data_IF_287409231926
#
_entry.id   IF_287409231926
#
_cell.length_a   1.000
_cell.length_b   1.000
_cell.length_c   1.000
_cell.angle_alpha   90.00
_cell.angle_beta   90.00
_cell.angle_gamma   90.00
#
_symmetry.space_group_name_H-M   'P 1'
#
loop_
_entity.id
_entity.type
_entity.pdbx_description
1 polymer ?
#
# COMPACT_ATOMS: atom_id res chain seq x y z
N UNK A 1 -20.95 -47.21 -3.28
CA UNK A 1 -20.32 -48.01 -3.91
C UNK A 1 -19.98 -48.16 -5.69
N UNK A 2 -21.17 -47.27 -6.35
CA UNK A 2 -20.67 -46.95 -7.88
C UNK A 2 -19.79 -45.58 -7.71
N UNK A 3 -19.49 -45.20 -6.79
CA UNK A 3 -18.04 -44.13 -7.09
C UNK A 3 -16.95 -45.22 -6.97
N UNK A 4 -16.74 -46.23 -5.69
CA UNK A 4 -15.54 -47.09 -6.06
C UNK A 4 -15.55 -48.25 -7.36
N UNK A 5 -16.40 -48.28 -7.93
CA UNK A 5 -16.75 -49.18 -9.15
C UNK A 5 -15.86 -47.83 -10.48
N UNK A 6 -16.40 -46.72 -10.40
CA UNK A 6 -15.85 -46.22 -11.21
C UNK A 6 -14.09 -46.23 -11.61
N UNK A 7 -13.53 -45.59 -9.91
CA UNK A 7 -12.20 -45.85 -9.82
C UNK A 7 -12.01 -46.94 -10.66
N UNK A 8 -12.29 -48.05 -10.40
CA UNK A 8 -11.52 -49.47 -11.19
C UNK A 8 -11.58 -49.28 -12.42
N UNK A 9 -12.85 -48.70 -13.28
CA UNK A 9 -12.49 -48.98 -14.87
C UNK A 9 -12.11 -47.77 -15.01
N UNK A 10 -11.77 -46.41 -14.37
CA UNK A 10 -11.46 -44.81 -14.57
C UNK A 10 -9.73 -44.65 -14.27
N UNK A 11 -9.34 -45.97 -14.01
CA UNK A 11 -7.85 -45.95 -12.99
C UNK A 11 -6.71 -45.15 -13.76
N UNK A 12 -6.62 -44.98 -14.96
CA UNK A 12 -6.05 -43.85 -15.84
C UNK A 12 -5.85 -42.92 -15.42
N UNK A 13 -7.69 -42.30 -15.09
CA UNK A 13 -7.66 -40.77 -14.84
C UNK A 13 -7.28 -40.38 -13.65
N UNK A 14 -7.56 -41.16 -12.80
CA UNK A 14 -7.42 -41.33 -11.38
C UNK A 14 -5.75 -41.28 -11.32
N UNK A 15 -4.94 -41.83 -11.53
CA UNK A 15 -3.21 -41.14 -11.82
C UNK A 15 -3.14 -40.41 -12.14
N UNK A 16 -3.91 -39.45 -13.35
CA UNK A 16 -3.61 -38.53 -13.98
C UNK A 16 -4.23 -37.39 -12.99
N UNK A 17 -5.43 -37.70 -12.03
CA UNK A 17 -5.44 -36.50 -10.97
C UNK A 17 -4.79 -36.69 -9.92
N UNK A 18 -3.63 -37.49 -9.69
CA UNK A 18 -2.75 -37.64 -8.50
C UNK A 18 -1.83 -37.52 -8.88
N UNK A 19 -1.34 -37.57 -10.31
CA UNK A 19 0.15 -37.35 -10.39
C UNK A 19 0.73 -35.28 -10.75
N UNK A 20 -0.61 -34.41 -10.82
CA UNK A 20 -0.25 -33.15 -10.32
C UNK A 20 0.45 -32.93 -8.95
N UNK A 21 -0.29 -33.68 -7.93
CA UNK A 21 -0.34 -33.60 -6.36
C UNK A 21 1.02 -34.22 -6.06
N UNK A 22 2.05 -34.69 -7.29
CA UNK A 22 3.15 -35.29 -6.45
C UNK A 22 4.46 -34.53 -6.76
N UNK A 23 5.19 -34.92 -5.68
CA UNK A 23 6.21 -33.98 -5.82
C UNK A 23 7.74 -34.60 -5.46
N UNK A 24 8.70 -34.39 -5.73
CA UNK A 24 10.44 -34.87 -5.44
C UNK A 24 11.08 -34.06 -4.79
N UNK A 25 11.33 -34.41 -3.85
CA UNK A 25 12.00 -33.92 -3.02
C UNK A 25 13.50 -34.36 -3.00
N UNK A 26 14.46 -33.58 -2.65
CA UNK A 26 15.71 -33.94 -2.05
C UNK A 26 15.78 -34.54 -0.69
N UNK A 27 16.93 -35.35 -0.65
CA UNK A 27 16.66 -36.66 1.25
C UNK A 27 17.37 -35.58 2.25
N UNK A 28 18.10 -34.16 1.68
CA UNK A 28 18.34 -33.10 2.35
C UNK A 28 17.20 -32.12 3.27
N UNK A 29 16.10 -32.05 2.73
CA UNK A 29 15.11 -31.38 2.81
C UNK A 29 13.92 -31.85 3.58
N UNK A 30 13.66 -33.30 4.06
CA UNK A 30 12.76 -34.28 4.43
C UNK A 30 12.28 -34.03 5.78
N UNK A 31 13.28 -32.88 6.89
CA UNK A 31 13.12 -33.12 7.90
C UNK A 31 12.29 -31.72 7.92
N UNK A 32 12.68 -30.61 7.55
CA UNK A 32 11.98 -29.36 6.90
C UNK A 32 10.81 -29.58 6.58
N UNK A 33 10.53 -30.04 5.61
CA UNK A 33 9.32 -30.48 4.67
C UNK A 33 8.00 -31.68 6.10
N UNK A 34 8.73 -32.40 6.49
CA UNK A 34 7.78 -32.79 7.65
C UNK A 34 7.32 -31.89 8.66
N UNK A 35 8.12 -31.38 9.10
CA UNK A 35 8.31 -29.63 9.72
C UNK A 35 7.01 -29.01 9.23
N UNK A 36 6.96 -28.60 7.56
CA UNK A 36 5.98 -28.01 7.01
C UNK A 36 4.47 -28.72 6.88
N UNK A 37 4.46 -29.66 6.65
CA UNK A 37 3.50 -30.80 6.74
C UNK A 37 2.62 -30.75 7.72
N UNK A 38 3.60 -30.71 9.24
CA UNK A 38 3.06 -30.65 10.45
C UNK A 38 1.93 -29.11 10.51
N UNK A 39 3.16 -28.45 9.94
CA UNK A 39 2.33 -26.75 10.44
C UNK A 39 1.04 -26.86 9.63
N UNK A 40 1.25 -27.35 8.73
CA UNK A 40 -0.28 -27.30 7.62
C UNK A 40 -1.05 -28.22 7.58
N UNK A 41 -1.09 -29.12 8.13
CA UNK A 41 -1.48 -30.24 9.16
C UNK A 41 -2.44 -29.28 10.01
N UNK A 42 -1.98 -28.95 11.28
CA UNK A 42 -2.92 -27.81 11.97
C UNK A 42 -3.30 -26.81 11.71
N UNK A 43 -2.73 -25.97 10.37
CA UNK A 43 -3.85 -25.15 9.51
C UNK A 43 -5.14 -25.42 9.04
N UNK A 44 -5.13 -26.66 8.53
CA UNK A 44 -6.00 -27.28 8.04
C UNK A 44 -7.32 -28.04 8.90
N UNK A 45 -6.54 -28.02 10.21
CA UNK A 45 -7.59 -28.81 11.51
C UNK A 45 -8.41 -27.29 11.86
N UNK A 46 -8.24 -26.31 11.71
CA UNK A 46 -8.98 -24.60 11.82
C UNK A 46 -10.00 -24.60 11.36
N UNK A 47 -9.78 -25.28 9.86
CA UNK A 47 -11.29 -25.06 8.79
C UNK A 47 -12.24 -25.83 9.39
N UNK A 48 -12.44 -26.77 10.04
CA UNK A 48 -13.40 -27.28 10.87
C UNK A 48 -13.76 -26.67 12.04
N UNK A 49 -13.13 -25.58 12.15
CA UNK A 49 -13.65 -25.33 13.77
C UNK A 49 -13.72 -23.74 13.63
N UNK A 50 -14.94 -23.44 14.81
CA UNK A 50 -14.95 -21.90 14.79
C UNK A 50 -13.76 -21.64 15.55
N UNK A 51 -13.74 -20.18 15.01
CA UNK A 51 -12.15 -19.32 15.27
C UNK A 51 -12.93 -18.77 16.90
N UNK A 52 -11.98 -19.12 17.78
CA UNK A 52 -11.44 -18.37 18.80
C UNK A 52 -10.36 -17.99 18.87
N UNK A 53 -9.48 -17.83 20.21
CA UNK A 53 -8.78 -16.77 20.79
C UNK A 53 -7.41 -17.84 20.32
N UNK A 54 -7.55 -19.34 21.26
CA UNK A 54 -6.60 -19.80 20.91
C UNK A 54 -6.46 -20.61 19.51
N UNK A 55 -7.61 -20.45 18.89
CA UNK A 55 -7.20 -20.88 17.21
C UNK A 55 -6.46 -19.64 16.40
N UNK A 56 -6.98 -18.28 17.04
CA UNK A 56 -5.94 -17.12 16.45
C UNK A 56 -4.55 -17.37 16.82
N UNK A 57 -4.32 -18.21 17.61
CA UNK A 57 -2.83 -17.77 18.24
C UNK A 57 -2.31 -19.10 17.56
N UNK A 58 -2.98 -20.40 17.41
CA UNK A 58 -2.20 -21.19 16.29
C UNK A 58 -2.16 -21.33 15.21
N UNK A 59 -3.14 -20.21 14.21
CA UNK A 59 -3.35 -19.57 13.19
C UNK A 59 -1.72 -18.83 12.98
N UNK A 60 -1.32 -18.17 13.54
CA UNK A 60 -0.38 -17.15 13.51
C UNK A 60 0.97 -17.82 13.63
N UNK A 61 1.21 -19.21 14.77
CA UNK A 61 2.47 -19.84 14.87
C UNK A 61 2.36 -20.39 13.85
N UNK A 62 1.27 -21.55 13.14
CA UNK A 62 1.36 -22.25 12.21
C UNK A 62 1.51 -21.51 10.65
N UNK A 63 1.42 -20.25 10.76
CA UNK A 63 1.76 -19.29 9.73
C UNK A 63 3.29 -18.87 9.89
N UNK A 64 3.66 -18.70 10.61
CA UNK A 64 5.13 -18.67 11.43
C UNK A 64 5.80 -19.31 10.69
N UNK A 65 5.65 -20.46 11.73
CA UNK A 65 6.82 -21.95 11.18
C UNK A 65 6.67 -21.73 9.51
N UNK A 66 5.69 -22.08 8.94
CA UNK A 66 5.89 -21.72 7.11
C UNK A 66 6.82 -21.35 7.32
N UNK A 67 6.82 -19.85 7.20
CA UNK A 67 7.24 -18.65 6.90
C UNK A 67 8.74 -18.56 7.01
N UNK A 68 9.36 -19.42 7.63
CA UNK A 68 10.66 -19.31 9.00
C UNK A 68 11.21 -20.73 7.78
N UNK A 69 10.57 -21.68 7.30
CA UNK A 69 10.57 -22.40 6.59
C UNK A 69 11.54 -22.77 5.55
N UNK A 70 13.22 -23.02 5.48
CA UNK A 70 13.71 -23.10 4.38
C UNK A 70 12.64 -23.81 3.21
N UNK A 71 12.08 -24.80 2.75
CA UNK A 71 11.37 -25.57 1.57
C UNK A 71 10.08 -24.62 1.36
N UNK A 72 9.55 -23.74 2.22
CA UNK A 72 8.67 -22.74 1.31
C UNK A 72 9.28 -21.46 0.65
N UNK A 73 10.35 -21.72 0.27
CA UNK A 73 11.28 -21.02 -0.39
C UNK A 73 12.00 -21.43 -1.81
N UNK A 74 12.08 -22.30 -1.59
CA UNK A 74 13.22 -23.33 -2.03
C UNK A 74 12.10 -23.97 -3.28
N UNK A 75 11.28 -24.39 -2.85
CA UNK A 75 9.95 -25.28 -3.94
C UNK A 75 8.71 -24.58 -3.77
N UNK A 76 8.44 -23.62 -4.32
CA UNK A 76 7.33 -22.49 -4.60
C UNK A 76 6.00 -23.62 -5.36
N UNK A 77 6.32 -24.35 -5.66
CA UNK A 77 5.16 -25.55 -6.71
C UNK A 77 4.88 -25.98 -5.33
N UNK A 78 5.64 -27.60 -4.75
CA UNK A 78 5.17 -27.86 -4.09
C UNK A 78 4.20 -26.85 -2.94
N UNK A 79 4.37 -26.06 -2.70
CA UNK A 79 2.97 -24.85 -1.84
C UNK A 79 2.04 -25.25 -2.11
N UNK A 80 2.28 -24.98 -4.40
CA UNK A 80 0.72 -24.94 -4.60
C UNK A 80 0.83 -25.79 -4.95
N UNK A 81 0.65 -27.46 -5.00
CA UNK A 81 0.45 -28.31 -5.46
C UNK A 81 -0.42 -28.78 -3.97
N UNK A 82 0.21 -28.07 -3.03
CA UNK A 82 -0.60 -28.56 -1.71
C UNK A 82 -1.91 -27.93 -1.05
N UNK A 83 -2.08 -26.80 -2.39
CA UNK A 83 -2.90 -26.02 -2.04
C UNK A 83 -2.77 -25.09 -1.08
N UNK A 84 -1.82 -24.28 -0.41
CA UNK A 84 -1.34 -23.51 0.97
C UNK A 84 -2.66 -22.57 0.92
N UNK A 85 -2.21 -21.87 -0.42
CA UNK A 85 -2.97 -20.37 -0.69
C UNK A 85 -4.41 -20.73 -0.24
N UNK A 86 -5.51 -21.53 -0.73
CA UNK A 86 -6.68 -22.06 -0.82
C UNK A 86 -6.86 -22.21 0.70
N UNK A 87 -5.99 -23.05 1.36
CA UNK A 87 -6.18 -23.19 2.45
C UNK A 87 -6.29 -21.59 3.84
N UNK A 88 -4.83 -21.02 3.48
CA UNK A 88 -5.32 -19.76 4.16
C UNK A 88 -6.41 -18.79 4.48
N UNK A 89 -6.74 -19.10 2.55
CA UNK A 89 -7.97 -18.17 2.08
C UNK A 89 -9.17 -18.27 2.63
N UNK A 90 -9.43 -19.85 2.73
CA UNK A 90 -10.70 -20.22 3.18
C UNK A 90 -10.65 -20.03 4.81
N UNK A 91 -9.53 -20.04 5.48
CA UNK A 91 -9.63 -19.92 7.01
C UNK A 91 -9.84 -18.10 7.11
N UNK A 92 -9.14 -17.42 6.27
CA UNK A 92 -9.94 -15.98 6.36
C UNK A 92 -11.31 -15.74 5.81
N UNK A 93 -11.46 -16.21 4.98
CA UNK A 93 -12.92 -15.95 4.06
C UNK A 93 -13.94 -16.62 5.84
N UNK A 94 -13.92 -17.45 6.20
CA UNK A 94 -14.70 -17.74 7.43
C UNK A 94 -14.69 -16.36 8.68
N UNK A 95 -13.90 -15.86 9.03
CA UNK A 95 -13.61 -15.11 9.57
C UNK A 95 -14.18 -13.75 9.57
N UNK A 96 -14.00 -13.42 7.61
CA UNK A 96 -14.07 -12.01 6.82
C UNK A 96 -16.05 -12.05 6.97
N UNK A 97 -16.71 -13.27 6.36
CA UNK A 97 -18.05 -13.48 6.40
C UNK A 97 -18.39 -13.60 7.44
N UNK A 98 -18.55 -13.31 8.77
CA UNK A 98 -19.20 -13.38 9.70
C UNK A 98 -19.95 -12.10 10.38
N UNK A 99 -19.64 -11.14 9.69
CA UNK A 99 -19.89 -9.52 10.00
C UNK A 99 -19.64 -8.57 8.49
N UNK A 100 -21.44 -8.43 8.88
CA UNK A 100 -21.79 -6.84 7.84
C UNK A 100 -21.20 -5.66 8.64
N UNK A 101 -20.66 -5.99 9.47
CA UNK A 101 -20.18 -4.58 10.10
C UNK A 101 -18.67 -4.76 10.20
N UNK A 102 -18.02 -3.59 9.87
CA UNK A 102 -16.44 -3.07 9.12
C UNK A 102 -15.47 -3.39 10.84
N UNK A 103 -16.08 -3.90 11.38
CA UNK A 103 -15.24 -4.29 13.04
C UNK A 103 -14.99 -5.78 12.88
N UNK A 104 -13.46 -6.12 12.26
CA UNK A 104 -12.89 -7.34 12.24
C UNK A 104 -12.71 -7.66 13.85
N UNK A 105 -13.35 -8.99 13.86
CA UNK A 105 -13.49 -10.19 15.36
C UNK A 105 -11.73 -10.57 15.76
N UNK A 106 -11.26 -10.96 14.76
CA UNK A 106 -9.54 -11.22 14.77
C UNK A 106 -8.81 -10.35 13.93
N UNK A 107 -8.62 -9.35 14.13
CA UNK A 107 -7.44 -8.70 13.20
C UNK A 107 -6.00 -8.74 13.10
N UNK A 108 -5.56 -9.44 13.66
CA UNK A 108 -4.49 -10.20 14.19
C UNK A 108 -3.87 -11.32 13.31
N UNK A 109 -5.10 -11.93 12.93
CA UNK A 109 -4.61 -12.86 12.67
C UNK A 109 -5.12 -12.80 11.06
N UNK A 110 -6.38 -12.27 10.47
CA UNK A 110 -5.95 -11.43 9.24
C UNK A 110 -4.89 -10.88 8.52
N UNK A 111 -4.11 -10.29 9.91
CA UNK A 111 -3.05 -9.87 9.03
C UNK A 111 -2.01 -10.65 8.63
N UNK A 112 -1.83 -11.57 9.55
CA UNK A 112 -0.86 -12.51 9.09
C UNK A 112 -1.20 -13.28 7.70
N UNK A 113 -2.43 -13.97 7.98
CA UNK A 113 -2.73 -14.75 7.12
C UNK A 113 -2.82 -13.58 5.90
N UNK A 114 -2.70 -12.55 5.32
CA UNK A 114 -2.78 -11.97 4.22
C UNK A 114 -1.22 -11.52 3.78
N UNK A 115 -0.38 -11.54 5.10
CA UNK A 115 1.35 -11.05 5.00
C UNK A 115 1.72 -12.11 4.53
N UNK A 116 1.33 -13.54 4.85
CA UNK A 116 1.79 -14.91 4.34
C UNK A 116 1.37 -14.67 2.99
N UNK A 117 0.04 -14.39 2.78
CA UNK A 117 -0.47 -14.80 1.15
C UNK A 117 0.33 -13.48 0.23
N UNK A 118 0.72 -12.68 0.71
CA UNK A 118 1.37 -11.28 -0.39
C UNK A 118 2.93 -11.84 -0.49
N UNK A 119 3.68 -12.48 0.94
CA UNK A 119 4.90 -13.04 0.58
C UNK A 119 4.60 -14.30 -0.63
N UNK A 120 3.59 -15.18 -0.58
CA UNK A 120 3.40 -16.37 -1.44
C UNK A 120 3.33 -15.48 -2.73
N UNK A 121 2.76 -14.45 -3.29
CA UNK A 121 2.60 -14.08 -4.61
C UNK A 121 4.15 -14.17 -5.29
N UNK A 122 4.97 -12.83 -3.67
CA UNK A 122 6.54 -12.27 -4.34
C UNK A 122 7.37 -13.42 -4.43
N UNK A 123 7.42 -14.81 -4.42
CA UNK A 123 7.93 -16.08 -4.94
C UNK A 123 8.18 -16.37 -5.69
N UNK A 124 6.91 -16.27 -6.40
CA UNK A 124 7.10 -17.00 -7.85
C UNK A 124 5.83 -16.12 -8.76
N UNK A 125 5.33 -15.84 -9.73
CA UNK A 125 4.99 -15.93 -11.40
C UNK A 125 3.41 -16.67 -11.07
N UNK A 126 3.94 -17.90 -10.96
CA UNK A 126 2.99 -19.05 -10.95
C UNK A 126 1.97 -18.93 -9.91
N UNK A 127 2.87 -18.55 -8.46
CA UNK A 127 1.61 -18.56 -7.09
C UNK A 127 0.54 -17.16 -7.51
N UNK A 128 1.13 -15.92 -8.03
CA UNK A 128 0.76 -14.76 -8.22
C UNK A 128 -0.65 -15.00 -9.36
N UNK A 129 -0.50 -15.90 -11.01
CA UNK A 129 -1.45 -16.43 -11.10
C UNK A 129 -2.87 -17.21 -10.00
N UNK A 130 -2.38 -17.89 -8.55
CA UNK A 130 -3.14 -19.06 -8.66
C UNK A 130 -4.19 -17.86 -8.00
N UNK A 131 -3.33 -17.21 -6.86
CA UNK A 131 -4.02 -15.76 -6.21
C UNK A 131 -4.91 -14.99 -7.15
N UNK A 132 -4.47 -14.95 -8.57
CA UNK A 132 -5.48 -13.70 -9.06
C UNK A 132 -6.70 -14.11 -9.46
N UNK A 133 -6.87 -16.32 -9.34
CA UNK A 133 -7.91 -16.75 -9.85
C UNK A 133 -9.24 -16.05 -8.38
N UNK A 134 -8.83 -15.61 -7.04
CA UNK A 134 -9.39 -15.31 -6.12
C UNK A 134 -9.29 -13.85 -6.07
N UNK A 135 -9.44 -13.05 -6.85
CA UNK A 135 -9.16 -11.36 -7.09
C UNK A 135 -10.50 -11.13 -6.84
N UNK A 136 -11.11 -11.31 -7.52
CA UNK A 136 -12.89 -11.16 -7.06
C UNK A 136 -13.36 -11.39 -5.85
N UNK A 137 -12.80 -12.01 -5.25
CA UNK A 137 -13.17 -12.50 -3.55
C UNK A 137 -12.22 -11.24 -2.75
N UNK A 138 -10.89 -11.13 -3.30
CA UNK A 138 -10.11 -10.09 -2.54
C UNK A 138 -10.40 -8.50 -2.00
N UNK A 139 -11.07 -8.53 -3.28
CA UNK A 139 -11.82 -7.30 -3.90
C UNK A 139 -12.65 -6.65 -3.24
N UNK A 140 -14.15 -7.66 -3.40
CA UNK A 140 -15.09 -7.59 -2.44
C UNK A 140 -15.09 -7.14 -0.87
N UNK A 141 -13.33 -7.93 -0.39
CA UNK A 141 -13.59 -7.63 1.12
C UNK A 141 -12.16 -6.75 1.10
N UNK A 142 -11.81 -6.04 -0.07
CA UNK A 142 -10.74 -4.70 0.46
C UNK A 142 -10.89 -3.97 1.02
N UNK A 143 -11.88 -3.65 1.71
CA UNK A 143 -11.89 -2.25 2.99
C UNK A 143 -11.30 -2.76 4.17
N UNK A 144 -11.22 -4.06 4.32
CA UNK A 144 -11.45 -4.57 5.40
C UNK A 144 -9.71 -4.12 6.01
N UNK A 145 -9.84 -3.15 7.16
CA UNK A 145 -8.41 -2.91 7.99
C UNK A 145 -7.77 -1.87 7.38
N UNK A 146 -8.08 -0.74 5.91
CA UNK A 146 -7.54 0.11 5.53
C UNK A 146 -7.62 1.02 6.37
N UNK A 147 -8.15 1.56 7.40
CA UNK A 147 -8.11 2.62 8.22
C UNK A 147 -6.90 2.16 9.56
N UNK A 148 -6.21 0.91 9.67
CA UNK A 148 -5.54 0.63 10.49
C UNK A 148 -3.53 1.15 9.88
N UNK A 149 -3.14 1.56 10.32
CA UNK A 149 -1.79 1.86 10.24
C UNK A 149 -0.86 0.71 9.95
N UNK A 150 -0.57 -0.15 11.36
CA UNK A 150 -0.47 -1.41 11.60
C UNK A 150 -0.56 -2.79 11.02
N UNK A 151 -1.95 -2.56 9.94
CA UNK A 151 -2.12 -3.60 8.64
C UNK A 151 -1.88 -3.11 7.59
N UNK A 152 -0.82 -1.97 7.33
CA UNK A 152 0.11 -1.80 5.86
C UNK A 152 0.74 -2.83 5.60
N UNK A 153 0.17 -3.19 4.20
CA UNK A 153 0.95 -4.44 3.33
C UNK A 153 0.43 -5.53 3.98
N UNK A 154 -0.56 -5.57 4.66
CA UNK A 154 -0.89 -7.17 5.43
C UNK A 154 -3.04 -6.93 5.61
N UNK A 155 -3.26 -6.04 4.44
CA UNK A 155 -4.57 -6.62 3.96
C UNK A 155 -5.22 -7.03 2.46
N UNK A 156 -6.45 -7.32 2.60
CA UNK A 156 -6.84 -8.16 1.47
C UNK A 156 -6.55 -7.72 0.03
N UNK A 157 -6.34 -6.09 0.37
CA UNK A 157 -6.05 -5.13 -1.05
C UNK A 157 -4.87 -5.26 -1.17
N UNK A 158 -3.78 -5.42 -0.27
CA UNK A 158 -2.36 -5.73 -0.16
C UNK A 158 -2.14 -7.21 -0.98
N UNK A 159 -2.62 -8.11 -0.91
CA UNK A 159 -2.82 -9.27 -1.33
C UNK A 159 -3.48 -8.82 -3.04
N UNK A 160 -4.06 -8.42 -3.39
CA UNK A 160 -4.93 -8.35 -4.38
C UNK A 160 -3.77 -7.47 -5.96
N UNK A 161 -3.50 -6.24 -4.74
CA UNK A 161 -2.47 -5.22 -5.27
C UNK A 161 -0.93 -6.45 -5.56
N UNK A 162 -0.60 -7.34 -4.87
CA UNK A 162 0.63 -8.19 -5.23
C UNK A 162 0.61 -9.53 -5.90
N UNK A 163 -0.59 -9.81 -6.12
CA UNK A 163 -1.12 -10.99 -7.03
C UNK A 163 -0.99 -10.33 -8.31
N UNK A 164 -1.02 -8.91 -8.65
CA UNK A 164 -0.72 -8.31 -9.86
C UNK A 164 0.60 -7.82 -10.29
N UNK A 165 1.28 -7.29 -9.25
CA UNK A 165 2.81 -6.59 -9.06
C UNK A 165 3.30 -7.36 -9.65
N UNK A 166 4.34 -6.21 -10.56
CA UNK A 166 5.34 -6.60 -11.65
C UNK A 166 5.22 -7.83 -12.39
N UNK A 167 3.88 -7.78 -12.98
CA UNK A 167 3.46 -9.33 -13.70
C UNK A 167 2.58 -8.36 -15.09
N UNK A 168 3.49 -8.46 -15.97
CA UNK A 168 2.81 -7.95 -17.28
C UNK A 168 1.53 -8.36 -17.75
N UNK A 169 1.35 -9.57 -17.23
CA UNK A 169 0.55 -10.68 -18.25
C UNK A 169 -1.37 -11.05 -17.19
N UNK A 170 -0.53 -10.69 -16.03
CA UNK A 170 -1.78 -10.51 -15.03
C UNK A 170 -2.39 -9.28 -15.43
N UNK A 171 -1.64 -7.92 -15.26
CA UNK A 171 -1.65 -6.88 -15.71
C UNK A 171 -2.73 -6.37 -16.79
N UNK A 172 -2.75 -6.90 -17.75
CA UNK A 172 -3.28 -7.13 -18.66
C UNK A 172 -4.20 -8.23 -18.68
N UNK A 173 -4.72 -9.22 -17.71
CA UNK A 173 -5.41 -10.07 -17.46
C UNK A 173 -6.63 -9.68 -17.00
N UNK A 174 -6.28 -8.02 -16.44
CA UNK A 174 -7.65 -7.67 -15.34
C UNK A 174 -8.52 -6.79 -16.45
N UNK A 175 -9.56 -7.05 -15.92
CA UNK A 175 -11.01 -6.72 -16.32
C UNK A 175 -11.64 -5.64 -15.95
N UNK A 176 -12.67 -4.76 -16.88
CA UNK A 176 -13.33 -3.36 -16.32
C UNK A 176 -13.93 -3.31 -14.56
N UNK A 177 -14.90 -4.33 -14.52
CA UNK A 177 -15.41 -4.34 -13.38
C UNK A 177 -14.55 -4.48 -12.77
N UNK A 178 -12.80 -5.23 -12.47
CA UNK A 178 -12.09 -5.37 -11.49
C UNK A 178 -11.62 -3.40 -10.54
N UNK A 179 -11.52 -3.61 -11.81
CA UNK A 179 -10.80 -1.86 -11.95
C UNK A 179 -12.12 -0.59 -11.12
N UNK A 180 -13.38 -1.16 -12.04
CA UNK A 180 -14.53 -0.29 -11.53
C UNK A 180 -14.54 -0.27 -9.97
N UNK A 181 -14.99 -1.34 -9.79
CA UNK A 181 -14.83 -2.04 -8.09
C UNK A 181 -14.03 -1.16 -7.05
N UNK A 182 -12.84 -0.79 -7.59
CA UNK A 182 -11.61 -0.40 -6.27
C UNK A 182 -12.04 1.31 -6.73
N UNK A 183 -12.24 1.80 -7.97
CA UNK A 183 -12.82 3.18 -8.40
C UNK A 183 -14.25 3.56 -7.30
N UNK A 184 -15.02 2.44 -7.71
CA UNK A 184 -16.48 3.00 -6.55
C UNK A 184 -16.13 3.02 -5.11
N UNK A 185 -15.37 1.76 -4.29
CA UNK A 185 -14.46 2.48 -2.87
C UNK A 185 -13.98 3.45 -2.99
N UNK A 186 -12.67 4.20 -3.97
CA UNK A 186 -12.22 5.42 -3.70
C UNK A 186 -13.09 6.57 -3.85
N UNK A 187 -14.13 6.67 -4.80
CA UNK A 187 -15.42 7.36 -4.67
C UNK A 187 -16.04 7.76 -3.22
N UNK A 188 -16.45 6.52 -2.93
CA UNK A 188 -16.94 6.09 -1.23
C UNK A 188 -15.70 6.97 -0.44
N UNK A 189 -14.43 6.88 -0.42
CA UNK A 189 -14.00 7.61 0.25
C UNK A 189 -13.94 9.13 0.27
N UNK A 190 -14.19 9.54 -0.90
CA UNK A 190 -14.32 11.25 -1.31
C UNK A 190 -15.62 12.07 -0.50
N UNK A 191 -16.93 11.02 -0.42
CA UNK A 191 -18.29 11.23 0.26
C UNK A 191 -18.15 10.88 1.94
N UNK A 192 -17.17 10.06 2.75
CA UNK A 192 -17.70 9.66 3.83
C UNK A 192 -16.25 9.84 4.37
N UNK A 193 -16.71 10.07 5.73
CA UNK A 193 -15.51 9.98 7.02
C UNK A 193 -14.99 9.01 7.56
N UNK A 194 -13.73 8.59 7.75
CA UNK A 194 -13.51 7.35 8.35
C UNK A 194 -14.60 7.44 9.97
N UNK A 195 -15.35 6.59 10.04
CA UNK A 195 -15.79 6.50 11.52
C UNK A 195 -14.63 5.75 11.94
N UNK A 196 -13.90 5.16 11.92
CA UNK A 196 -12.89 4.57 13.23
C UNK A 196 -12.14 5.60 13.25
N UNK A 197 -11.41 6.55 12.67
CA UNK A 197 -10.98 7.74 13.18
C UNK A 197 -11.43 8.87 13.43
N UNK A 198 -12.95 8.90 13.39
CA UNK A 198 -13.55 9.96 14.45
C UNK A 198 -13.66 9.51 15.61
N UNK A 199 -14.17 8.31 15.90
CA UNK A 199 -14.08 7.24 17.08
C UNK A 199 -12.65 7.09 18.02
N UNK A 200 -11.53 6.88 17.24
CA UNK A 200 -10.87 7.12 18.32
C UNK A 200 -10.12 9.09 18.27
N UNK A 201 -11.00 10.05 18.18
CA UNK A 201 -10.89 11.06 18.49
C UNK A 201 -10.27 12.34 17.52
N UNK A 202 -9.75 11.36 16.39
CA UNK A 202 -9.19 12.18 15.41
C UNK A 202 -10.53 13.33 14.37
N UNK A 203 -10.02 14.77 14.17
CA UNK A 203 -10.79 15.71 13.64
C UNK A 203 -11.31 14.93 12.71
N UNK A 204 -13.14 15.39 12.32
CA UNK A 204 -13.59 14.86 10.96
C UNK A 204 -13.20 15.88 9.88
N UNK A 205 -12.77 15.18 8.99
CA UNK A 205 -12.46 16.05 7.31
C UNK A 205 -13.57 15.55 6.53
N UNK A 206 -14.79 15.33 6.69
CA UNK A 206 -16.04 14.66 5.58
C UNK A 206 -15.22 14.31 4.50
N UNK A 207 -14.09 13.25 4.62
CA UNK A 207 -13.36 12.36 3.19
C UNK A 207 -12.81 11.42 3.93
N UNK A 208 -11.85 10.15 2.99
CA UNK A 208 -11.10 9.81 3.94
C UNK A 208 -9.70 9.55 3.09
N UNK A 209 -8.49 10.25 3.56
CA UNK A 209 -7.75 10.48 2.34
C UNK A 209 -6.35 9.18 2.86
N UNK A 210 -6.75 8.04 4.38
CA UNK A 210 -6.19 7.36 4.52
C UNK A 210 -6.81 5.75 3.72
N UNK A 211 -7.78 5.93 3.99
CA UNK A 211 -8.14 4.92 3.09
C UNK A 211 -7.99 4.99 1.20
N UNK A 212 -7.83 6.10 1.27
CA UNK A 212 -8.15 6.24 -0.32
C UNK A 212 -6.52 5.97 -1.30
N UNK A 213 -5.73 6.32 -0.33
CA UNK A 213 -4.25 6.32 -0.63
C UNK A 213 -4.27 4.80 -1.14
N UNK A 214 -4.90 4.12 -0.35
CA UNK A 214 -4.58 2.57 -0.38
C UNK A 214 -5.24 1.81 -1.77
N UNK A 215 -5.92 2.30 -2.36
CA UNK A 215 -6.89 2.19 -3.33
C UNK A 215 -6.03 3.05 -4.76
N UNK A 216 -5.40 3.77 -4.85
CA UNK A 216 -4.79 4.73 -5.21
C UNK A 216 -3.31 3.36 -5.76
N UNK A 217 -2.56 2.96 -4.48
CA UNK A 217 -1.76 2.65 -4.64
C UNK A 217 -1.92 0.97 -5.74
N UNK A 218 -3.17 0.13 -5.48
CA UNK A 218 -3.53 -0.96 -6.41
C UNK A 218 -3.70 -0.43 -7.75
N UNK A 219 -4.11 0.67 -8.05
CA UNK A 219 -4.95 1.14 -9.25
C UNK A 219 -3.19 1.27 -9.96
N UNK A 220 -2.48 1.86 -9.16
CA UNK A 220 -0.68 2.26 -9.66
C UNK A 220 -0.58 1.07 -10.14
N UNK A 221 -0.18 -0.24 -9.50
CA UNK A 221 0.21 -1.79 -9.89
C UNK A 221 -0.71 -2.14 -10.60
N UNK A 222 -1.86 -1.62 -11.04
CA UNK A 222 -2.43 -2.41 -12.12
C UNK A 222 -1.95 -1.55 -13.33
N UNK A 223 -1.88 -0.36 -13.68
CA UNK A 223 -1.56 0.56 -14.35
C UNK A 223 0.01 0.84 -15.19
N UNK A 224 1.07 0.57 -14.07
CA UNK A 224 3.01 0.49 -14.30
C UNK A 224 3.04 -0.78 -13.77
N UNK A 225 3.94 -1.58 -14.65
CA UNK A 225 4.45 -2.90 -14.90
C UNK A 225 6.01 -2.58 -15.04
N UNK A 226 6.89 -3.00 -14.22
CA UNK A 226 8.21 -2.67 -15.19
C UNK A 226 8.93 -2.07 -15.89
N UNK A 227 8.24 -0.48 -14.99
CA UNK A 227 8.84 0.65 -16.07
C UNK A 227 7.84 1.62 -16.92
N UNK A 228 6.97 0.11 -17.37
CA UNK A 228 6.26 0.70 -18.48
C UNK A 228 4.35 1.04 -18.32
N UNK A 229 4.01 2.32 -19.01
CA UNK A 229 2.45 1.96 -18.68
C UNK A 229 1.37 0.62 -19.46
N UNK A 230 0.56 0.06 -18.46
CA UNK A 230 -0.34 -0.42 -19.10
C UNK A 230 -1.71 0.19 -20.15
N UNK A 231 -1.19 0.58 -21.10
CA UNK A 231 -2.18 1.55 -21.71
C UNK A 231 -3.64 1.51 -22.23
N UNK A 232 -3.92 -0.04 -21.57
CA UNK A 232 -5.61 -0.53 -21.76
C UNK A 232 -6.19 -0.40 -20.72
N UNK A 233 -4.97 -0.56 -19.02
CA UNK A 233 -5.45 -0.48 -17.22
C UNK A 233 -5.65 1.12 -17.60
N UNK A 234 -4.45 1.65 -18.07
CA UNK A 234 -4.53 3.32 -17.98
C UNK A 234 -5.52 4.47 -18.57
N UNK A 235 -6.16 3.94 -19.85
CA UNK A 235 -7.43 4.40 -20.61
C UNK A 235 -8.50 3.94 -19.86
N UNK A 236 -8.68 2.83 -19.19
CA UNK A 236 -10.10 2.49 -18.48
C UNK A 236 -10.09 3.17 -17.53
N UNK A 237 -8.76 3.45 -16.50
CA UNK A 237 -8.66 4.11 -15.04
C UNK A 237 -9.09 5.57 -15.49
N UNK A 238 -8.43 5.95 -16.40
CA UNK A 238 -8.56 7.65 -16.01
C UNK A 238 -10.00 7.64 -16.76
N UNK A 239 -10.39 6.69 -17.64
CA UNK A 239 -11.93 7.14 -18.19
C UNK A 239 -12.77 7.03 -17.25
N UNK A 240 -12.85 5.88 -15.69
CA UNK A 240 -13.75 5.45 -14.48
C UNK A 240 -13.39 6.83 -14.06
N UNK A 241 -12.45 7.38 -13.50
CA UNK A 241 -11.94 8.52 -12.09
C UNK A 241 -12.65 9.95 -13.07
N UNK A 242 -12.49 10.50 -14.44
CA UNK A 242 -13.47 11.29 -15.12
C UNK A 242 -15.32 11.47 -14.94
N UNK A 243 -15.32 9.82 -14.52
CA UNK A 243 -16.91 9.90 -14.91
C UNK A 243 -17.35 10.48 -12.99
N UNK A 244 -16.26 10.34 -12.36
CA UNK A 244 -16.56 10.29 -10.87
C UNK A 244 -15.39 11.01 -10.11
N UNK A 245 -15.94 12.42 -10.45
CA UNK A 245 -15.35 13.46 -9.39
C UNK A 245 -14.64 13.53 -8.35
N UNK A 246 -15.73 12.78 -7.36
CA UNK A 246 -15.07 12.37 -5.86
C UNK A 246 -13.88 11.65 -5.56
N UNK A 247 -13.46 11.09 -6.73
CA UNK A 247 -12.15 10.24 -6.46
C UNK A 247 -11.04 11.01 -6.56
N UNK A 248 -11.16 12.67 -6.65
CA UNK A 248 -9.93 13.72 -7.16
C UNK A 248 -9.96 13.86 -5.60
N UNK A 249 -10.52 13.84 -4.89
CA UNK A 249 -10.77 14.52 -3.71
C UNK A 249 -11.09 15.92 -3.61
N UNK A 250 -11.38 16.71 -2.18
CA UNK A 250 -12.25 17.81 -2.01
C UNK A 250 -11.46 18.97 -3.05
N UNK A 251 -10.44 19.28 -2.89
CA UNK A 251 -9.48 20.18 -3.64
C UNK A 251 -9.49 20.11 -5.29
N UNK A 252 -9.70 19.21 -5.67
CA UNK A 252 -9.70 18.59 -7.55
C UNK A 252 -11.11 18.41 -8.47
N UNK A 253 -11.94 18.55 -7.73
CA UNK A 253 -13.47 17.72 -7.83
C UNK A 253 -14.16 19.29 -9.11
N UNK A 254 -13.27 20.08 -9.07
CA UNK A 254 -13.43 21.51 -10.26
C UNK A 254 -14.66 22.17 -9.43
N UNK A 255 -15.58 21.97 -8.77
CA UNK A 255 -17.04 22.90 -8.20
C UNK A 255 -16.41 23.06 -6.38
N UNK A 256 -15.63 24.60 -6.89
CA UNK A 256 -15.09 24.95 -5.76
C UNK A 256 -13.84 24.61 -4.98
N UNK A 257 -12.96 23.72 -5.75
CA UNK A 257 -11.84 23.41 -5.36
C UNK A 257 -10.81 24.26 -5.15
N UNK A 258 -9.94 24.70 -4.48
CA UNK A 258 -8.57 25.63 -4.08
C UNK A 258 -7.80 25.52 -4.68
N UNK A 259 -7.30 24.39 -5.56
CA UNK A 259 -6.29 23.98 -6.43
C UNK A 259 -5.65 23.38 -5.55
N UNK A 260 -4.92 21.99 -6.20
CA UNK A 260 -3.63 20.85 -5.95
C UNK A 260 -2.66 21.93 -4.95
N UNK A 261 -2.13 23.13 -5.32
CA UNK A 261 -1.16 23.73 -3.98
C UNK A 261 -1.75 24.40 -2.87
N UNK A 262 -3.14 24.79 -3.05
CA UNK A 262 -3.52 25.56 -1.90
C UNK A 262 -3.61 24.48 -0.73
N UNK A 263 -4.36 23.02 -1.32
CA UNK A 263 -4.14 21.83 -0.21
C UNK A 263 -3.26 21.46 0.40
N UNK A 264 -1.52 21.38 -0.29
CA UNK A 264 -1.05 20.74 -0.06
C UNK A 264 -0.33 22.02 0.87
N UNK A 265 -0.66 23.23 0.59
CA UNK A 265 0.08 23.92 1.44
C UNK A 265 -0.96 23.89 2.87
N UNK A 266 -2.40 23.70 3.03
CA UNK A 266 -3.35 23.67 4.16
C UNK A 266 -2.78 22.53 5.20
N UNK A 267 -2.55 21.15 4.38
CA UNK A 267 -2.03 20.01 4.81
C UNK A 267 -0.99 20.10 5.43
N UNK A 268 -0.08 21.16 5.11
CA UNK A 268 1.20 21.44 5.80
C UNK A 268 1.10 21.99 7.15
N UNK A 269 -0.16 23.26 6.82
CA UNK A 269 -0.64 23.68 8.76
C UNK A 269 -1.38 22.47 9.42
N UNK A 270 -1.96 21.51 8.91
CA UNK A 270 -2.68 20.88 9.40
C UNK A 270 -1.62 19.92 9.78
N UNK A 271 -0.32 19.97 9.64
CA UNK A 271 0.38 18.94 9.84
C UNK A 271 1.42 19.57 11.31
N UNK A 272 1.46 21.21 11.17
CA UNK A 272 1.91 21.62 11.99
C UNK A 272 0.87 21.70 13.38
N UNK A 273 0.03 22.12 13.49
CA UNK A 273 -1.11 21.81 14.30
C UNK A 273 -1.99 20.71 14.95
N UNK A 274 -1.02 20.46 16.04
CA UNK A 274 -1.47 19.29 16.92
C UNK A 274 -2.62 18.75 17.07
N UNK A 275 -3.33 19.92 17.36
CA UNK A 275 -4.87 19.88 17.36
C UNK A 275 -5.17 18.94 16.42
N UNK A 276 -5.23 19.31 15.44
CA UNK A 276 -5.85 18.87 13.83
C UNK A 276 -5.31 17.49 13.41
N UNK A 277 -4.01 17.37 13.76
CA UNK A 277 -3.31 16.39 13.15
C UNK A 277 -3.72 15.22 14.05
N UNK A 278 -3.72 14.88 15.30
CA UNK A 278 -3.61 14.24 16.55
C UNK A 278 -4.92 14.09 16.94
N UNK A 279 -5.68 13.09 17.41
CA UNK A 279 -6.47 12.43 18.41
C UNK A 279 -6.89 13.82 19.78
N UNK A 280 -7.74 14.38 19.84
CA UNK A 280 -7.97 15.40 21.28
C UNK A 280 -7.66 14.39 21.98
N UNK A 281 -7.44 14.70 23.23
CA UNK A 281 -7.31 13.95 24.75
C UNK A 281 -8.66 13.75 24.91
N UNK A 282 -9.57 12.87 25.33
CA UNK A 282 -10.95 12.96 26.11
C UNK A 282 -10.58 13.23 27.20
N UNK A 283 -11.08 14.54 27.77
CA UNK A 283 -10.95 15.07 28.96
C UNK A 283 -11.93 13.91 29.99
N UNK A 284 -11.85 13.60 30.54
CA UNK A 284 -12.47 13.00 31.67
C UNK A 284 -12.97 11.04 31.84
N UNK A 285 -11.36 10.57 31.61
CA UNK A 285 -11.57 9.11 32.26
C UNK A 285 -10.31 8.80 33.06
N UNK A 286 -10.32 9.03 34.37
CA UNK A 286 -9.18 8.77 35.67
C UNK A 286 -8.55 7.35 34.66
N UNK A 287 -6.82 7.33 34.42
CA UNK A 287 -5.97 6.39 34.36
C UNK A 287 -5.73 5.85 35.41
N UNK A 288 -6.43 4.52 35.47
CA UNK A 288 -5.94 3.77 36.71
C UNK A 288 -5.10 2.98 36.16
N UNK A 289 -3.28 3.27 36.97
CA UNK A 289 -2.36 2.84 36.39
C UNK A 289 -2.36 1.28 36.05
N UNK A 290 -2.53 0.37 35.28
CA UNK A 290 -2.21 -0.59 34.72
C UNK A 290 -2.15 -0.81 33.69
N UNK A 291 -0.69 -0.71 32.14
CA UNK A 291 -0.20 -1.38 31.32
C UNK A 291 0.78 -0.77 30.98
N UNK A 292 1.71 -0.97 31.14
CA UNK A 292 3.25 -0.09 30.70
C UNK A 292 3.88 -1.13 29.06
N UNK A 293 3.07 -2.26 28.92
CA UNK A 293 2.85 -2.77 27.46
C UNK A 293 1.57 -2.86 26.91
N UNK A 294 1.06 -1.92 26.95
CA UNK A 294 -0.18 -1.08 25.86
C UNK A 294 0.20 -0.25 25.19
N UNK A 295 0.96 0.65 25.94
CA UNK A 295 1.79 2.16 25.55
C UNK A 295 2.12 2.05 24.19
N UNK A 296 3.69 1.18 24.22
CA UNK A 296 4.27 0.65 22.57
C UNK A 296 3.72 0.60 21.61
N UNK A 297 2.34 0.00 21.53
CA UNK A 297 1.63 -1.03 20.80
C UNK A 297 0.52 0.39 19.92
N UNK A 298 0.72 1.74 20.81
CA UNK A 298 -0.12 2.32 20.40
C UNK A 298 0.46 3.90 19.70
N UNK A 299 1.70 3.74 19.68
CA UNK A 299 2.45 4.39 19.09
C UNK A 299 2.51 4.59 17.50
N UNK A 300 2.60 3.15 16.84
CA UNK A 300 2.92 2.27 15.46
C UNK A 300 1.14 2.94 14.78
N UNK A 301 0.18 3.19 15.86
CA UNK A 301 -1.08 3.71 15.20
C UNK A 301 -1.47 5.13 15.19
N UNK A 302 -0.44 6.02 15.27
CA UNK A 302 -0.93 7.61 15.09
C UNK A 302 -0.84 8.08 13.77
N UNK A 303 -1.48 8.58 13.23
CA UNK A 303 -2.12 8.87 12.02
C UNK A 303 -1.68 10.14 11.97
N UNK A 304 -0.87 10.68 11.18
CA UNK A 304 -1.06 12.29 11.15
C UNK A 304 -1.81 12.75 9.66
N UNK A 305 -3.18 13.61 10.06
CA UNK A 305 -4.25 14.08 9.27
C UNK A 305 -3.44 14.54 8.09
N UNK A 306 -2.63 15.50 8.34
CA UNK A 306 -1.90 16.69 7.52
C UNK A 306 -1.46 15.60 6.43
N UNK A 307 -0.16 14.92 6.94
CA UNK A 307 0.73 14.03 5.96
C UNK A 307 -0.53 13.18 4.99
N UNK A 308 -1.60 12.28 5.83
CA UNK A 308 -2.28 11.53 4.97
C UNK A 308 -3.04 12.28 3.86
N UNK A 309 -3.56 13.56 3.86
CA UNK A 309 -3.54 14.38 2.79
C UNK A 309 -2.53 14.51 1.69
N UNK A 310 -1.73 15.19 2.24
CA UNK A 310 -0.45 15.01 1.40
C UNK A 310 -0.11 13.90 0.43
N UNK A 311 0.16 12.70 1.08
CA UNK A 311 0.48 11.36 0.49
C UNK A 311 -1.13 11.06 -0.42
N UNK A 312 -1.96 11.48 0.07
CA UNK A 312 -3.39 11.06 -1.07
C UNK A 312 -3.21 11.79 -2.21
N UNK A 313 -2.74 13.36 -2.35
CA UNK A 313 -2.95 13.94 -3.73
C UNK A 313 -1.22 13.46 -3.90
N UNK A 314 -0.11 13.43 -3.54
CA UNK A 314 1.09 12.63 -4.28
C UNK A 314 0.44 11.43 -4.88
N UNK A 315 0.15 10.31 -4.19
CA UNK A 315 -0.54 9.31 -4.77
C UNK A 315 -1.45 9.21 -5.69
N UNK A 316 -2.50 10.57 -5.99
CA UNK A 316 -3.14 10.41 -7.03
C UNK A 316 -2.60 10.80 -8.09
N UNK A 317 -1.56 11.94 -7.90
CA UNK A 317 -0.35 12.56 -9.46
C UNK A 317 0.34 11.92 -9.55
N UNK A 318 1.04 10.66 -8.66
CA UNK A 318 1.73 10.01 -9.24
C UNK A 318 1.07 8.63 -10.15
N UNK A 319 0.04 7.98 -9.29
CA UNK A 319 -1.39 7.63 -10.31
C UNK A 319 -1.67 8.13 -11.66
N UNK A 320 -1.87 9.31 -12.19
CA UNK A 320 -2.11 10.01 -13.11
C UNK A 320 -1.03 10.25 -13.75
N UNK A 321 0.18 10.39 -13.80
CA UNK A 321 1.34 10.75 -14.25
C UNK A 321 1.72 9.41 -14.64
N UNK A 322 1.56 8.01 -14.09
CA UNK A 322 1.73 6.79 -14.45
C UNK A 322 0.70 6.34 -15.79
N UNK A 323 -0.65 6.97 -15.50
CA UNK A 323 -1.43 6.53 -16.98
C UNK A 323 -1.17 7.89 -18.08
N UNK A 324 -0.15 8.55 -17.93
CA UNK A 324 -0.14 8.98 -19.48
C UNK A 324 0.50 8.40 -20.15
N UNK A 325 -0.15 8.74 -21.59
CA UNK A 325 0.33 8.29 -22.48
C UNK A 325 1.50 8.37 -22.56
N UNK A 326 2.74 7.50 -23.20
CA UNK A 326 3.58 7.31 -24.04
C UNK A 326 4.45 7.96 -25.09
N UNK A 327 5.26 8.67 -24.92
CA UNK A 327 5.92 10.10 -26.15
C UNK A 327 5.30 9.44 -27.56
N UNK A 328 6.05 8.07 -27.74
CA UNK A 328 6.17 7.66 -29.51
C UNK A 328 4.27 7.56 -29.70
N UNK A 329 3.80 7.20 -28.65
CA UNK A 329 2.32 6.80 -29.52
C UNK A 329 1.90 8.16 -29.62
N UNK A 330 1.82 9.45 -28.46
CA UNK A 330 1.65 11.13 -29.06
C UNK A 330 2.05 11.44 -30.29
N UNK A 331 3.76 10.77 -30.61
CA UNK A 331 3.92 11.17 -31.81
C UNK A 331 3.59 10.35 -32.84
N UNK A 332 3.25 9.28 -32.41
CA UNK A 332 2.49 8.96 -33.95
C UNK A 332 0.74 9.35 -34.12
N UNK A 333 0.22 9.90 -33.78
CA UNK A 333 -0.96 10.86 -33.77
C UNK A 333 -1.85 10.38 -33.60
N UNK A 334 -1.70 9.05 -32.24
CA UNK A 334 -3.29 8.45 -31.52
C UNK A 334 -3.62 9.53 -31.12
N UNK A 335 -5.00 9.39 -31.48
CA UNK A 335 -6.47 10.89 -30.97
C UNK A 335 -6.49 10.14 -29.21
N UNK A 336 -6.72 9.02 -29.12
CA UNK A 336 -6.66 8.87 -27.95
C UNK A 336 -5.65 9.25 -26.63
N UNK A 337 -4.85 9.14 -27.14
CA UNK A 337 -3.50 9.52 -26.43
C UNK A 337 -2.91 10.98 -26.23
N UNK A 338 -3.61 11.60 -27.23
CA UNK A 338 -3.85 13.26 -26.85
C UNK A 338 -4.88 13.54 -26.49
N UNK A 339 -5.55 12.93 -26.71
CA UNK A 339 -7.36 13.52 -25.86
C UNK A 339 -6.91 13.07 -23.96
N UNK A 340 -6.09 12.22 -23.47
CA UNK A 340 -6.04 11.77 -22.38
C UNK A 340 -4.73 12.61 -21.56
N UNK A 341 -4.16 13.07 -22.81
CA UNK A 341 -3.24 13.75 -22.35
C UNK A 341 -3.73 15.35 -21.98
N UNK A 342 -4.41 15.63 -22.74
CA UNK A 342 -5.37 17.22 -22.94
C UNK A 342 -6.62 17.01 -22.02
N UNK A 343 -6.77 15.68 -20.97
CA UNK A 343 -7.58 15.59 -19.86
C UNK A 343 -6.80 15.90 -19.02
N UNK A 344 -5.47 15.04 -19.08
CA UNK A 344 -4.41 15.37 -17.82
C UNK A 344 -4.34 16.96 -17.68
N UNK A 345 -3.68 17.80 -18.22
CA UNK A 345 -3.60 18.72 -18.69
C UNK A 345 -4.32 20.28 -18.21
N UNK A 346 -5.71 19.73 -17.95
CA UNK A 346 -6.76 20.06 -17.64
C UNK A 346 -6.89 20.20 -15.97
N UNK A 347 -6.60 19.03 -15.56
CA UNK A 347 -7.03 18.43 -14.40
C UNK A 347 -5.88 19.04 -13.53
N UNK A 348 -4.85 18.91 -13.54
CA UNK A 348 -3.68 19.68 -12.87
C UNK A 348 -2.80 20.70 -13.90
N UNK A 349 -3.03 21.67 -13.41
CA UNK A 349 -2.06 23.23 -14.08
C UNK A 349 -0.65 22.92 -13.60
N UNK A 350 0.04 23.73 -14.82
CA UNK A 350 1.72 23.30 -14.55
C UNK A 350 2.10 24.59 -13.06
N UNK A 351 1.16 25.27 -13.14
CA UNK A 351 1.88 26.12 -11.76
C UNK A 351 1.53 25.78 -11.22
N UNK A 352 0.57 24.76 -10.09
CA UNK A 352 -0.10 23.83 -9.05
C UNK A 352 1.47 23.09 -8.83
N UNK A 353 1.97 22.67 -9.69
CA UNK A 353 2.82 20.81 -9.95
C UNK A 353 3.82 22.39 -9.27
N UNK A 354 4.21 23.57 -10.08
CA UNK A 354 5.68 23.77 -9.66
C UNK A 354 5.86 24.85 -8.23
N UNK A 355 4.25 25.29 -8.27
CA UNK A 355 4.41 25.67 -6.64
C UNK A 355 4.35 24.69 -5.45
N UNK A 356 4.34 23.50 -5.80
CA UNK A 356 4.00 22.12 -4.89
C UNK A 356 6.08 21.88 -4.66
N UNK A 357 6.83 21.67 -5.55
CA UNK A 357 7.99 21.99 -5.97
C UNK A 357 8.98 22.94 -5.19
N UNK A 358 8.35 24.18 -5.80
CA UNK A 358 8.78 25.07 -4.45
C UNK A 358 8.98 25.10 -3.24
N UNK A 359 7.78 24.60 -2.57
CA UNK A 359 7.93 24.50 -0.94
C UNK A 359 8.65 23.94 -0.48
N UNK A 360 9.53 24.24 0.28
CA UNK A 360 10.86 24.22 1.14
C UNK A 360 10.42 22.57 2.15
N UNK A 361 11.22 21.94 2.59
CA UNK A 361 11.22 20.77 3.24
C UNK A 361 11.76 21.27 4.73
N UNK A 362 10.68 20.77 5.48
CA UNK A 362 11.76 21.36 6.84
C UNK A 362 12.80 20.54 7.37
N UNK A 363 13.84 21.30 7.69
CA UNK A 363 14.93 20.95 7.94
C UNK A 363 14.86 20.33 9.16
N UNK A 364 15.57 19.86 10.08
CA UNK A 364 16.11 19.29 11.07
C UNK A 364 16.83 20.77 11.89
N UNK A 365 16.36 21.22 12.99
CA UNK A 365 17.13 22.47 13.48
C UNK A 365 17.25 22.46 14.81
N UNK A 366 19.24 23.03 14.99
CA UNK A 366 19.33 22.81 16.58
C UNK A 366 18.42 23.85 16.91
N UNK A 367 17.72 23.16 18.56
CA UNK A 367 17.50 23.98 19.50
C UNK A 367 18.60 24.47 20.03
N UNK A 368 18.07 25.78 21.22
CA UNK A 368 18.99 26.27 21.86
C UNK A 368 19.52 25.40 23.37
N UNK A 369 18.74 24.53 23.40
CA UNK A 369 19.25 23.38 24.02
C UNK A 369 19.96 22.20 23.89
N UNK A 370 21.02 22.88 22.91
CA UNK A 370 21.89 21.49 22.24
C UNK A 370 21.25 20.66 21.52
N UNK A 371 19.42 19.86 21.68
CA UNK A 371 19.26 18.79 21.17
C UNK A 371 19.02 18.93 19.95
N UNK A 372 19.13 18.73 18.77
CA UNK A 372 18.35 18.12 17.28
C UNK A 372 16.98 17.74 17.51
N UNK A 373 16.34 18.61 16.75
CA UNK A 373 14.84 18.26 16.35
C UNK A 373 14.66 17.78 14.64
N UNK A 374 14.58 16.01 14.81
CA UNK A 374 14.74 15.72 13.78
C UNK A 374 13.36 16.23 13.44
N UNK A 375 12.71 16.45 12.27
CA UNK A 375 11.49 16.31 11.56
C UNK A 375 10.86 15.32 11.25
N UNK A 376 10.14 14.83 11.73
CA UNK A 376 9.42 13.62 12.06
C UNK A 376 8.52 12.88 9.97
N UNK A 377 9.36 12.63 9.52
CA UNK A 377 8.90 12.22 8.16
C UNK A 377 7.72 11.42 7.66
N UNK A 378 6.55 11.50 8.59
CA UNK A 378 5.86 10.46 9.07
C UNK A 378 4.94 11.41 9.05
N UNK A 379 5.04 12.76 9.78
CA UNK A 379 4.05 13.59 9.86
C UNK A 379 4.11 15.28 9.09
N UNK A 380 4.95 15.28 8.20
CA UNK A 380 5.24 16.28 7.46
C UNK A 380 5.59 15.93 6.18
N UNK A 381 5.91 17.09 5.29
CA UNK A 381 5.74 17.30 3.91
C UNK A 381 7.31 16.36 3.69
N UNK A 382 7.08 15.40 2.74
CA UNK A 382 8.32 14.51 2.64
C UNK A 382 9.09 14.78 0.88
N UNK A 383 10.35 14.03 0.66
CA UNK A 383 10.89 13.54 -0.72
C UNK A 383 9.80 13.47 -1.73
N UNK A 384 9.37 12.20 -1.16
CA UNK A 384 8.03 11.55 -2.15
C UNK A 384 6.78 12.16 -2.67
N UNK A 385 6.38 12.75 -1.70
CA UNK A 385 5.21 14.02 -2.57
C UNK A 385 5.74 14.80 -3.09
N UNK A 386 7.05 15.46 -3.52
CA UNK A 386 7.65 15.91 -4.75
C UNK A 386 8.04 15.25 -5.92
N UNK A 387 8.66 14.09 -5.23
CA UNK A 387 8.76 13.02 -6.93
C UNK A 387 7.60 12.74 -7.55
N UNK A 388 6.32 12.30 -6.84
CA UNK A 388 4.83 12.40 -7.22
C UNK A 388 4.55 13.33 -8.71
N UNK A 389 5.17 14.34 -7.99
CA UNK A 389 5.02 16.21 -8.74
C UNK A 389 6.07 16.03 -9.90
N UNK A 390 7.18 15.94 -10.04
CA UNK A 390 8.04 15.79 -10.42
C UNK A 390 7.72 14.43 -11.87
N UNK A 391 7.58 13.38 -11.44
CA UNK A 391 6.93 12.29 -12.39
C UNK A 391 5.90 12.75 -13.42
N UNK A 392 5.09 13.54 -12.86
CA UNK A 392 3.84 13.64 -13.28
C UNK A 392 4.29 14.95 -14.71
N UNK A 393 4.87 15.91 -14.25
CA UNK A 393 5.44 16.82 -14.94
C UNK A 393 6.14 16.74 -15.56
N UNK A 394 7.58 15.91 -15.98
CA UNK A 394 8.16 14.64 -16.77
C UNK A 394 6.97 14.25 -18.38
N UNK A 395 6.32 13.38 -17.31
CA UNK A 395 4.94 12.56 -18.34
C UNK A 395 4.12 13.48 -18.88
N UNK A 396 3.87 14.33 -18.59
CA UNK A 396 2.51 15.21 -19.00
C UNK A 396 3.11 16.32 -19.78
N UNK A 397 3.69 17.23 -19.05
CA UNK A 397 4.20 18.70 -19.82
C UNK A 397 5.29 18.12 -20.56
N UNK A 398 6.29 17.54 -19.98
CA UNK A 398 7.70 17.38 -20.64
C UNK A 398 8.47 18.85 -20.18
N UNK A 399 9.28 18.42 -19.83
CA UNK A 399 10.58 19.49 -20.20
C UNK A 399 11.67 19.92 -21.22
N UNK A 400 10.99 20.70 -22.54
CA UNK A 400 11.24 20.97 -23.60
C UNK A 400 11.71 22.29 -23.78
N UNK A 401 11.29 23.58 -22.85
CA UNK A 401 12.16 24.75 -22.63
C UNK A 401 13.67 24.73 -21.72
N UNK A 402 14.63 25.25 -22.16
CA UNK A 402 15.72 25.56 -21.31
C UNK A 402 15.21 26.54 -19.99
N UNK A 403 14.49 27.44 -20.77
CA UNK A 403 13.78 28.37 -19.23
C UNK A 403 13.08 28.41 -18.20
N UNK A 404 12.25 26.93 -18.42
CA UNK A 404 11.04 26.53 -17.68
C UNK A 404 12.08 25.51 -17.17
N UNK A 405 13.27 24.87 -17.33
CA UNK A 405 14.25 24.24 -16.72
C UNK A 405 14.62 24.77 -15.62
N UNK A 406 15.40 25.99 -16.26
CA UNK A 406 16.67 26.52 -15.36
C UNK A 406 15.40 27.23 -14.43
N UNK A 407 14.03 27.59 -14.54
CA UNK A 407 13.32 28.12 -13.14
C UNK A 407 13.22 27.17 -12.17
N UNK A 408 12.66 25.95 -12.44
CA UNK A 408 12.42 24.77 -11.93
C UNK A 408 14.10 24.53 -11.22
N UNK A 409 14.73 24.43 -11.75
CA UNK A 409 16.09 24.40 -10.81
C UNK A 409 16.21 25.17 -9.65
N UNK A 410 16.54 26.92 -10.44
CA UNK A 410 16.42 27.91 -9.01
C UNK A 410 15.45 27.63 -8.07
N UNK A 411 14.11 27.80 -8.33
CA UNK A 411 13.08 27.45 -7.22
C UNK A 411 12.40 26.94 -6.57
N UNK A 412 12.80 25.45 -6.95
CA UNK A 412 12.65 23.93 -6.48
C UNK A 412 13.73 22.99 -6.24
N UNK A 413 14.75 22.53 -7.14
CA UNK A 413 15.49 21.80 -6.83
C UNK A 413 16.86 22.12 -6.24
N UNK A 414 17.54 23.21 -6.41
CA UNK A 414 18.56 24.04 -5.75
C UNK A 414 18.48 23.88 -4.28
N UNK A 415 17.48 24.78 -3.74
CA UNK A 415 16.68 25.01 -2.54
C UNK A 415 16.88 23.55 -1.69
N UNK A 416 16.38 22.64 -2.70
CA UNK A 416 16.08 21.14 -1.81
C UNK A 416 17.48 20.22 -1.84
N UNK A 417 18.00 19.97 -2.91
CA UNK A 417 19.83 20.10 -3.04
C UNK A 417 20.71 20.92 -1.64
N UNK A 418 20.96 22.25 -1.62
CA UNK A 418 21.31 22.94 -0.61
C UNK A 418 20.80 22.18 0.67
N UNK A 419 19.52 21.94 0.79
CA UNK A 419 18.95 21.55 2.52
C UNK A 419 19.64 19.97 2.49
N UNK A 420 19.55 19.29 1.48
CA UNK A 420 20.18 17.81 1.39
C UNK A 420 22.13 18.09 1.67
N UNK A 421 22.26 19.02 1.28
CA UNK A 421 23.93 18.91 1.74
C UNK A 421 24.42 19.43 2.89
N UNK A 422 23.03 20.63 3.56
CA UNK A 422 23.65 20.68 5.10
C UNK A 422 23.29 19.77 5.83
N UNK A 423 22.43 18.54 5.48
CA UNK A 423 22.32 17.81 6.85
C UNK A 423 23.34 17.15 6.76
N UNK A 424 24.10 16.53 5.89
CA UNK A 424 25.50 16.16 5.90
C UNK A 424 26.83 16.99 6.53
N UNK A 425 26.50 17.65 6.89
CA UNK A 425 27.63 18.61 7.25
C UNK A 425 27.65 18.58 8.81
N UNK A 426 26.33 18.51 9.36
CA UNK A 426 25.89 18.63 10.91
C UNK A 426 25.74 16.55 11.20
N UNK A 427 25.54 16.38 10.32
CA UNK A 427 26.13 14.55 10.94
C UNK A 427 27.75 14.67 11.22
N UNK A 428 28.29 15.03 9.75
CA UNK A 428 29.75 15.50 10.02
C UNK A 428 30.77 16.37 11.75
N UNK A 429 30.19 16.87 11.88
CA UNK A 429 30.01 17.81 12.96
C UNK A 429 29.92 16.68 14.48
N UNK A 430 28.92 16.25 14.43
CA UNK A 430 28.63 15.36 15.36
C UNK A 430 29.44 14.04 15.63
N UNK A 431 29.88 13.36 14.83
CA UNK A 431 30.97 12.33 14.33
C UNK A 431 32.49 13.06 15.06
N UNK A 432 32.65 13.96 14.50
CA UNK A 432 33.83 14.75 15.33
C UNK A 432 33.84 15.12 16.72
N UNK A 433 32.87 15.37 16.90
CA UNK A 433 32.59 15.35 18.78
C UNK A 433 32.97 14.57 19.77
N UNK A 434 31.93 13.82 18.78
CA UNK A 434 31.92 12.22 19.79
C UNK A 434 33.48 11.65 19.93
N UNK A 435 34.35 11.47 18.44
CA UNK A 435 36.01 11.24 18.74
C UNK A 435 36.59 12.29 19.12
N UNK A 436 36.25 13.28 19.54
CA UNK A 436 37.27 14.08 20.53
C UNK A 436 36.90 13.82 21.48
N UNK A 437 35.22 13.58 22.33
CA UNK A 437 35.09 13.02 23.51
C UNK A 437 35.72 12.01 24.19
N UNK A 438 35.72 10.46 22.92
CA UNK A 438 36.36 9.37 22.75
C UNK A 438 38.09 9.40 23.32
N UNK A 439 38.76 10.34 22.51
CA UNK A 439 39.68 10.88 22.62
C UNK A 439 40.57 11.68 24.14
N UNK A 440 39.31 12.07 24.32
CA UNK A 440 39.44 12.97 26.22
C UNK A 440 39.42 12.13 26.91
N UNK A 441 38.65 10.99 26.94
CA UNK A 441 37.98 9.95 28.05
C UNK A 441 39.21 8.77 27.93
N UNK A 442 40.23 8.74 26.46
CA UNK A 442 40.99 7.62 26.95
C UNK A 442 42.32 8.24 27.13
N UNK A 443 42.53 9.42 26.83
CA UNK A 443 43.93 9.97 28.18
C UNK A 443 43.26 10.66 29.76
#
# INVERSE_FOLDING_TARGET
>A
MFILLHHQYDGIREVMRALPKTYTINSVSIEDTINLLAALGQIRALLSVRMGKEEEKSMIRGLGNIMNNKVFYQHPNLMRALGMHETVMDVMVNVLSGGHSKEITFPKMVANCCRFLCYFCRISRQNQRAMFEHLSYLLENSSVGLASPSMRGSTPLDVAAASVMDNNELALALREPDLEKVVQYLAGCGLQSCGMLVCKGYPDIGWNPVEGERYLDFLRFAVFCNGESVEENANVVVRLLIRRPECFGPALRGEGGDGLLAAMKEAIKISQDSSKDRPMPKSGIKKTLQNSQKEEEKKDDIIHIGNSIMTFYAALIDLLGRCAPEKHLIHAGKGEAIRIKAILRSLVPVEDLVGVISIPFFIPSLKKDGLVVEPDMSAGFCPDHKAAMVLFLERVYGIEDQNFLLYLLEFGFLPDMRAAASLETVSVVHEVEIQRIIEILSN
#
